data_IF_345831966048
#
_entry.id   IF_345831966048
#
_cell.length_a   1.000
_cell.length_b   1.000
_cell.length_c   1.000
_cell.angle_alpha   90.00
_cell.angle_beta   90.00
_cell.angle_gamma   90.00
#
_symmetry.space_group_name_H-M   'P 1'
#
loop_
_entity.id
_entity.type
_entity.pdbx_description
1 polymer ?
#
# COMPACT_ATOMS: atom_id res chain seq x y z
N UNK A 1 19.85 0.44 -21.85
CA UNK A 1 18.86 -0.33 -20.98
C UNK A 1 18.07 0.36 -19.74
N UNK A 2 18.71 -0.04 -18.26
CA UNK A 2 18.64 0.05 -17.18
C UNK A 2 17.62 1.85 -17.19
N UNK A 3 19.04 2.85 -17.83
CA UNK A 3 18.05 3.84 -17.72
C UNK A 3 16.62 4.59 -18.72
N UNK A 4 16.58 3.88 -19.53
CA UNK A 4 15.14 3.55 -19.94
C UNK A 4 14.42 2.96 -19.13
N UNK A 5 14.24 2.04 -18.64
CA UNK A 5 13.55 0.96 -17.76
C UNK A 5 12.77 1.91 -16.74
N UNK A 6 13.71 2.53 -16.44
CA UNK A 6 13.99 4.30 -14.89
C UNK A 6 12.73 4.95 -15.14
N UNK A 7 13.25 5.21 -16.75
CA UNK A 7 12.29 7.08 -17.00
C UNK A 7 10.71 6.43 -17.12
N UNK A 8 10.53 5.27 -17.79
CA UNK A 8 9.37 4.71 -18.48
C UNK A 8 8.61 4.39 -16.70
N UNK A 9 9.18 3.78 -15.80
CA UNK A 9 8.68 3.33 -14.37
C UNK A 9 8.37 4.68 -14.18
N UNK A 10 8.88 6.31 -13.99
CA UNK A 10 8.47 7.44 -13.41
C UNK A 10 7.77 7.68 -13.95
N UNK A 11 7.60 7.33 -15.42
CA UNK A 11 6.38 8.15 -15.99
C UNK A 11 4.88 7.04 -15.70
N UNK A 12 5.58 6.20 -15.73
CA UNK A 12 3.97 5.40 -15.09
C UNK A 12 3.65 5.48 -13.87
N UNK A 13 4.66 5.70 -12.69
CA UNK A 13 3.74 6.23 -11.52
C UNK A 13 3.74 8.10 -11.35
N UNK A 14 3.95 8.15 -12.19
CA UNK A 14 3.24 9.74 -12.48
C UNK A 14 2.42 9.98 -13.02
N UNK A 15 1.61 9.11 -13.80
CA UNK A 15 0.39 8.68 -14.37
C UNK A 15 -0.46 8.50 -13.08
N UNK A 16 0.11 7.23 -12.59
CA UNK A 16 -0.89 6.90 -11.93
C UNK A 16 -1.16 7.83 -10.17
N UNK A 17 -0.39 8.52 -10.34
CA UNK A 17 -0.58 9.74 -9.36
C UNK A 17 -1.14 10.84 -9.48
N UNK A 18 -1.44 10.99 -11.16
CA UNK A 18 -2.32 12.46 -11.37
C UNK A 18 -3.26 11.60 -11.45
N UNK A 19 -3.51 10.43 -11.94
CA UNK A 19 -4.97 9.76 -12.00
C UNK A 19 -5.55 10.10 -10.39
N UNK A 20 -4.60 9.71 -9.56
CA UNK A 20 -4.98 9.70 -7.78
C UNK A 20 -5.65 10.85 -7.55
N UNK A 21 -4.69 11.91 -8.40
CA UNK A 21 -5.01 13.48 -8.43
C UNK A 21 -6.66 13.94 -8.25
N UNK A 22 -6.64 13.40 -9.42
CA UNK A 22 -7.61 13.93 -10.07
C UNK A 22 -9.21 13.04 -9.55
N UNK A 23 -9.37 11.98 -8.98
CA UNK A 23 -10.28 10.96 -8.88
C UNK A 23 -10.38 11.31 -7.23
N UNK A 24 -9.34 11.44 -6.41
CA UNK A 24 -9.62 11.98 -5.08
C UNK A 24 -10.03 13.38 -4.77
N UNK A 25 -10.13 14.34 -5.51
CA UNK A 25 -10.20 16.02 -5.99
C UNK A 25 -9.61 16.50 -4.40
N UNK A 26 -8.63 15.74 -3.67
CA UNK A 26 -8.03 16.80 -2.70
C UNK A 26 -6.83 16.36 -2.62
N UNK A 27 -5.66 17.27 -2.73
CA UNK A 27 -4.55 16.98 -3.15
C UNK A 27 -3.16 16.51 -1.75
N UNK A 28 -4.56 16.39 -0.75
CA UNK A 28 -3.27 15.83 0.81
C UNK A 28 -3.51 14.61 1.53
N UNK A 29 -4.86 14.34 0.82
CA UNK A 29 -4.86 12.67 0.36
C UNK A 29 -4.36 12.13 -0.41
N UNK A 30 -3.73 12.42 -1.40
CA UNK A 30 -3.81 11.86 -2.68
C UNK A 30 -1.84 12.00 -2.17
N UNK A 31 -1.03 12.97 -1.92
CA UNK A 31 -0.05 12.81 -1.36
C UNK A 31 0.29 12.00 0.01
N UNK A 32 -0.66 11.97 0.87
CA UNK A 32 -0.14 11.39 2.27
C UNK A 32 -0.16 9.72 2.54
N UNK A 33 -1.21 9.45 1.36
CA UNK A 33 -1.42 8.24 1.40
C UNK A 33 -0.06 6.85 0.79
N UNK A 34 0.40 7.97 -0.30
CA UNK A 34 1.50 7.07 -1.31
C UNK A 34 2.64 7.23 -0.39
N UNK A 35 2.96 8.91 0.33
CA UNK A 35 4.17 8.80 1.44
C UNK A 35 3.72 7.82 2.65
N UNK A 36 2.69 7.58 2.87
CA UNK A 36 3.09 6.01 4.37
C UNK A 36 3.04 4.80 3.58
N UNK A 37 2.67 4.46 2.53
CA UNK A 37 2.99 3.26 1.86
C UNK A 37 4.39 3.17 1.36
N UNK A 38 4.83 4.29 0.93
CA UNK A 38 6.86 4.51 0.94
C UNK A 38 7.32 4.04 2.08
N UNK A 39 6.56 5.04 3.26
CA UNK A 39 7.54 4.27 4.79
C UNK A 39 7.41 3.46 5.42
N UNK A 40 6.20 2.51 4.53
CA UNK A 40 6.21 1.09 5.37
C UNK A 40 7.49 0.33 4.76
N UNK A 41 8.11 0.48 3.50
CA UNK A 41 9.29 0.02 2.72
C UNK A 41 10.51 -0.24 3.83
N UNK A 42 11.40 1.09 3.88
CA UNK A 42 12.46 0.91 5.43
C UNK A 42 11.91 0.48 6.44
N UNK A 43 10.61 0.84 7.11
CA UNK A 43 10.22 0.07 8.28
C UNK A 43 9.81 -1.84 8.39
N UNK A 44 9.64 -2.10 7.57
CA UNK A 44 9.40 -3.37 6.67
C UNK A 44 11.09 -3.77 6.38
N UNK A 45 11.75 -3.21 6.03
CA UNK A 45 12.93 -3.68 6.05
C UNK A 45 13.45 -3.84 7.46
N UNK A 46 13.80 -2.47 7.92
CA UNK A 46 14.30 -2.78 9.44
C UNK A 46 13.90 -4.17 10.59
N UNK A 47 12.35 -4.25 10.57
CA UNK A 47 11.83 -5.57 10.92
C UNK A 47 12.22 -6.97 10.31
N UNK A 48 12.26 -6.71 9.15
CA UNK A 48 12.68 -8.07 8.43
C UNK A 48 14.48 -8.35 8.33
N UNK A 49 15.21 -7.13 9.15
CA UNK A 49 16.91 -7.14 9.21
C UNK A 49 16.53 -7.76 11.10
N UNK A 50 15.83 -6.71 11.52
CA UNK A 50 15.74 -7.39 13.32
C UNK A 50 15.26 -8.59 13.17
N UNK A 51 14.48 -9.94 12.24
CA UNK A 51 14.28 -10.74 12.59
C UNK A 51 15.52 -11.78 11.42
N UNK A 52 15.72 -11.67 10.61
CA UNK A 52 16.50 -12.54 9.91
C UNK A 52 18.30 -12.17 9.84
N UNK A 53 18.48 -11.24 10.89
CA UNK A 53 19.68 -10.92 10.65
C UNK A 53 20.58 -10.47 9.16
N UNK A 54 19.64 -10.24 7.93
CA UNK A 54 20.51 -10.43 6.69
C UNK A 54 20.84 -9.03 6.30
N UNK A 55 21.41 -8.68 6.12
CA UNK A 55 21.84 -7.80 5.61
C UNK A 55 22.01 -7.04 4.34
N UNK A 56 21.56 -8.14 3.17
CA UNK A 56 21.55 -7.81 1.90
C UNK A 56 20.18 -7.72 1.24
N UNK A 57 20.12 -6.25 0.69
CA UNK A 57 19.42 -5.43 -0.31
C UNK A 57 19.38 -6.55 -1.60
N UNK A 58 18.17 -6.99 -1.28
CA UNK A 58 18.14 -8.16 -2.77
C UNK A 58 17.44 -6.78 -3.79
N UNK A 59 17.40 -7.22 -5.07
CA UNK A 59 17.31 -6.63 -6.39
C UNK A 59 15.27 -6.51 -6.03
N UNK A 60 15.00 -7.82 -5.50
CA UNK A 60 13.63 -7.76 -5.00
C UNK A 60 13.39 -6.14 -4.07
N UNK A 61 13.83 -5.67 -3.36
CA UNK A 61 13.41 -4.67 -2.99
C UNK A 61 13.32 -3.04 -3.70
N UNK A 62 13.73 -3.88 -4.97
CA UNK A 62 13.36 -2.93 -5.78
C UNK A 62 11.58 -2.85 -6.68
N UNK A 63 11.50 -4.09 -6.73
CA UNK A 63 10.43 -3.88 -6.99
C UNK A 63 9.08 -4.18 -6.48
N UNK A 64 9.69 -4.01 -5.08
CA UNK A 64 8.65 -4.24 -3.62
C UNK A 64 8.02 -2.72 -3.76
N UNK A 65 8.53 -1.73 -4.20
CA UNK A 65 8.36 -0.26 -4.14
C UNK A 65 7.45 0.04 -5.23
N UNK A 66 7.57 -0.67 -6.22
CA UNK A 66 6.29 -0.22 -7.30
C UNK A 66 5.19 -0.74 -7.34
N UNK A 67 5.15 -2.05 -6.66
CA UNK A 67 3.89 -2.94 -6.14
C UNK A 67 3.39 -2.29 -4.72
N UNK A 68 4.35 -1.58 -3.71
CA UNK A 68 3.55 -0.76 -2.70
C UNK A 68 2.64 0.33 -3.00
N UNK A 69 3.14 1.21 -3.75
CA UNK A 69 2.67 2.59 -4.40
C UNK A 69 1.15 2.18 -5.23
N UNK A 70 0.65 0.93 -5.79
CA UNK A 70 0.16 0.42 -6.62
C UNK A 70 -1.37 -0.05 -5.57
N UNK A 71 -0.68 -1.07 -4.01
CA UNK A 71 -1.59 -1.39 -3.29
C UNK A 71 -1.82 -0.08 -2.08
N UNK A 72 -1.10 1.00 -1.96
CA UNK A 72 -1.33 2.29 -1.19
C UNK A 72 -2.62 3.21 -2.05
N UNK A 73 -2.37 3.09 -3.55
CA UNK A 73 -3.50 3.35 -4.43
C UNK A 73 -5.19 2.80 -4.13
N UNK A 74 -4.61 1.88 -4.16
CA UNK A 74 -6.07 0.56 -4.33
C UNK A 74 -6.50 1.12 -3.05
N UNK A 75 -5.91 1.27 -1.36
CA UNK A 75 -6.56 1.37 -0.48
C UNK A 75 -7.08 3.10 -0.24
N UNK A 76 -6.46 4.06 -0.74
CA UNK A 76 -6.59 5.15 -0.74
C UNK A 76 -7.87 5.41 -1.64
N UNK A 77 -8.27 4.65 -2.59
CA UNK A 77 -9.74 4.94 -3.31
C UNK A 77 -10.42 3.98 -2.47
N UNK A 78 -10.42 3.04 -1.84
CA UNK A 78 -11.64 2.71 -1.00
C UNK A 78 -12.00 3.04 0.13
N UNK A 79 -11.14 4.27 0.94
CA UNK A 79 -11.04 5.28 1.93
C UNK A 79 -11.96 6.01 1.57
N UNK A 80 -11.35 6.76 0.25
CA UNK A 80 -12.21 7.91 -0.20
C UNK A 80 -13.37 7.93 -0.86
N UNK A 81 -13.97 6.47 -1.13
CA UNK A 81 -15.46 6.57 -1.77
C UNK A 81 -16.10 5.85 -0.94
N UNK A 82 -15.92 5.37 0.40
CA UNK A 82 -16.62 5.07 1.65
C UNK A 82 -17.13 6.85 2.31
N UNK A 83 -15.96 7.45 2.54
CA UNK A 83 -16.14 9.00 2.77
C UNK A 83 -17.00 9.31 2.20
N UNK A 84 -17.37 9.12 0.48
CA UNK A 84 -18.25 10.35 0.17
C UNK A 84 -19.46 9.54 0.18
N UNK A 85 -19.41 8.46 0.29
CA UNK A 85 -20.90 7.30 1.36
C UNK A 85 -20.86 7.71 2.15
N UNK A 86 -20.25 8.03 3.18
CA UNK A 86 -20.92 8.83 4.55
C UNK A 86 -21.31 9.53 4.48
N UNK A 87 -21.28 10.79 3.24
CA UNK A 87 -22.37 11.49 3.44
C UNK A 87 -23.76 11.60 3.03
N UNK A 88 -23.70 10.60 2.42
CA UNK A 88 -25.51 10.26 2.07
C UNK A 88 -26.19 9.54 3.21
N UNK A 89 -25.32 8.87 4.55
CA UNK A 89 -25.76 8.22 5.53
C UNK A 89 -25.66 8.55 6.79
N UNK A 90 -24.54 9.24 6.75
CA UNK A 90 -24.66 9.93 8.00
C UNK A 90 -25.18 11.43 8.07
N UNK A 91 -25.65 11.67 9.31
CA UNK A 91 -26.14 13.19 9.59
C UNK A 91 -24.67 14.35 8.89
N UNK A 92 -24.99 15.04 8.48
CA UNK A 92 -23.98 15.47 7.78
C UNK A 92 -23.25 16.61 8.93
N UNK A 93 -23.04 16.53 9.89
CA UNK A 93 -23.26 18.12 11.50
C UNK A 93 -21.93 17.67 11.66
N UNK A 94 -21.86 15.89 11.93
CA UNK A 94 -20.89 15.51 12.95
C UNK A 94 -19.78 14.77 12.09
N UNK A 95 -18.57 15.73 12.11
CA UNK A 95 -17.27 14.94 11.08
C UNK A 95 -16.64 13.96 11.94
N UNK A 96 -16.53 14.31 13.21
CA UNK A 96 -16.28 12.57 13.75
C UNK A 96 -16.65 11.83 13.65
N UNK A 97 -18.02 11.81 13.73
CA UNK A 97 -19.07 10.23 14.07
C UNK A 97 -18.78 9.77 12.43
N UNK A 98 -18.82 11.03 11.40
CA UNK A 98 -18.36 10.44 10.06
C UNK A 98 -17.05 9.60 9.85
N UNK A 99 -16.11 10.36 10.16
CA UNK A 99 -14.95 9.65 10.31
C UNK A 99 -14.61 8.79 10.79
N UNK A 100 -15.46 7.92 12.24
CA UNK A 100 -15.18 7.37 12.86
C UNK A 100 -15.77 5.87 11.67
N UNK A 101 -16.96 5.88 11.19
CA UNK A 101 -18.00 5.23 10.63
C UNK A 101 -17.04 5.03 8.98
N UNK A 102 -16.29 5.55 8.88
CA UNK A 102 -15.68 5.81 7.33
C UNK A 102 -14.29 4.51 7.71
N UNK A 103 -13.70 5.14 8.84
CA UNK A 103 -12.17 4.29 9.33
C UNK A 103 -13.05 2.78 9.70
N UNK A 104 -14.44 2.74 10.06
CA UNK A 104 -14.52 1.50 10.70
C UNK A 104 -14.87 0.35 9.71
N UNK A 105 -15.32 1.12 8.62
CA UNK A 105 -16.23 0.41 7.12
C UNK A 105 -15.10 -0.07 6.11
N UNK A 106 -14.33 1.31 5.90
CA UNK A 106 -13.08 1.22 4.79
C UNK A 106 -11.53 0.18 5.25
N UNK A 107 -11.92 0.35 7.09
CA UNK A 107 -10.51 -0.54 7.04
C UNK A 107 -10.91 -1.72 7.43
N UNK A 108 -12.27 -2.48 7.67
CA UNK A 108 -12.42 -3.78 7.46
C UNK A 108 -13.08 -4.11 5.68
N UNK A 109 -13.60 -3.31 5.18
CA UNK A 109 -12.82 -3.88 3.17
C UNK A 109 -11.59 -3.36 2.83
N UNK A 110 -10.43 -3.01 3.64
CA UNK A 110 -9.26 -2.89 2.98
C UNK A 110 -8.71 -4.21 3.88
N UNK A 111 -8.76 -4.62 4.56
CA UNK A 111 -8.26 -5.23 4.91
C UNK A 111 -9.18 -7.11 4.74
N UNK A 112 -10.15 -7.15 3.57
CA UNK A 112 -10.08 -8.35 3.22
C UNK A 112 -8.87 -8.64 1.83
N UNK A 113 -9.07 -7.17 1.16
CA UNK A 113 -7.99 -7.11 -0.56
C UNK A 113 -6.71 -7.36 0.45
N UNK A 114 -5.83 -7.08 1.23
CA UNK A 114 -4.66 -6.51 1.94
C UNK A 114 -4.75 -8.63 2.50
N UNK A 115 -5.13 -8.86 2.93
CA UNK A 115 -5.24 -10.17 3.76
C UNK A 115 -4.93 -11.15 2.97
N UNK A 116 -5.93 -10.76 1.32
CA UNK A 116 -5.58 -12.02 0.25
C UNK A 116 -4.74 -11.78 -0.46
N UNK A 117 -4.13 -10.58 -0.84
CA UNK A 117 -2.91 -10.44 -1.55
C UNK A 117 -1.69 -11.02 -0.62
N UNK A 118 -1.26 -10.19 0.42
CA UNK A 118 -0.54 -10.81 1.97
C UNK A 118 -0.47 -12.73 1.34
N UNK A 119 -1.58 -13.51 1.28
CA UNK A 119 -1.57 -14.93 1.67
C UNK A 119 -1.47 -15.46 0.17
N UNK A 120 -1.42 -14.77 -0.90
CA UNK A 120 -1.06 -14.67 -2.39
C UNK A 120 0.41 -14.56 -2.38
N UNK A 121 1.08 -13.52 -1.95
CA UNK A 121 2.31 -13.87 -1.78
C UNK A 121 3.28 -14.55 -1.03
N UNK A 122 2.62 -15.12 0.15
CA UNK A 122 3.14 -16.36 1.35
C UNK A 122 2.48 -17.16 0.48
N UNK A 123 1.95 -17.68 0.13
CA UNK A 123 2.03 -19.09 -0.85
C UNK A 123 2.95 -18.93 -1.79
N UNK A 124 3.71 -18.26 -2.59
CA UNK A 124 4.51 -18.21 -3.22
C UNK A 124 5.63 -18.36 -2.67
N UNK A 125 5.92 -18.50 -1.22
CA UNK A 125 6.66 -19.26 -0.25
C UNK A 125 7.27 -20.76 -0.95
N UNK A 126 5.99 -21.18 -1.15
CA UNK A 126 6.47 -22.78 -1.81
C UNK A 126 6.92 -23.11 -2.97
N UNK A 127 7.62 -21.72 -3.86
CA UNK A 127 8.22 -21.83 -4.98
C UNK A 127 9.69 -22.42 -4.91
N UNK A 128 10.32 -22.66 -6.24
CA UNK A 128 11.77 -23.20 -5.68
C UNK A 128 12.91 -22.64 -5.71
N UNK A 129 12.60 -21.39 -6.31
CA UNK A 129 13.14 -20.26 -6.63
C UNK A 129 13.66 -19.59 -5.49
N UNK A 130 14.75 -19.28 -4.96
CA UNK A 130 15.29 -18.37 -3.46
C UNK A 130 14.98 -17.45 -3.75
N UNK A 131 15.14 -16.47 -4.83
CA UNK A 131 15.25 -14.91 -4.57
C UNK A 131 13.59 -14.71 -4.31
N UNK A 132 12.40 -15.79 -5.45
CA UNK A 132 11.24 -15.40 -4.87
C UNK A 132 10.62 -15.85 -3.59
N UNK A 133 11.12 -16.43 -2.87
CA UNK A 133 10.50 -16.50 -1.42
C UNK A 133 11.21 -15.87 -1.02
N UNK A 134 12.21 -14.85 -0.85
CA UNK A 134 13.12 -13.94 -0.38
C UNK A 134 11.74 -12.78 -0.70
N UNK A 135 11.68 -12.84 -1.85
CA UNK A 135 11.22 -11.28 -2.65
C UNK A 135 9.81 -11.59 -1.92
N UNK A 136 8.78 -12.83 -1.55
CA UNK A 136 7.45 -13.04 -1.50
C UNK A 136 7.13 -13.08 -0.09
N UNK A 137 8.18 -13.55 1.00
CA UNK A 137 7.92 -13.04 2.51
C UNK A 137 8.30 -11.60 2.79
N UNK A 138 9.21 -10.45 1.83
CA UNK A 138 9.64 -9.38 2.42
C UNK A 138 8.01 -8.53 1.93
N UNK A 139 7.11 -9.05 0.38
CA UNK A 139 6.24 -8.50 0.04
C UNK A 139 4.78 -8.38 1.13
N UNK A 140 4.66 -9.69 1.71
CA UNK A 140 3.58 -10.48 2.20
C UNK A 140 3.70 -9.38 3.57
N UNK A 141 4.57 -8.97 4.42
CA UNK A 141 5.12 -8.53 5.30
C UNK A 141 4.74 -6.97 5.75
N UNK A 142 5.28 -6.39 4.34
CA UNK A 142 5.60 -4.79 3.75
C UNK A 142 3.74 -4.31 3.41
N UNK A 143 3.19 -5.42 2.93
CA UNK A 143 1.56 -4.67 2.41
C UNK A 143 1.15 -5.12 3.90
N UNK A 144 0.93 -6.23 4.75
CA UNK A 144 0.65 -6.22 6.09
C UNK A 144 0.86 -4.93 6.97
N UNK A 145 1.91 -4.16 6.87
CA UNK A 145 2.21 -3.28 7.80
C UNK A 145 2.06 -1.76 7.07
N UNK A 146 1.47 -1.83 5.79
CA UNK A 146 1.07 -0.32 4.80
C UNK A 146 0.15 -0.51 5.27
N UNK A 147 -0.71 -1.40 5.84
CA UNK A 147 -2.19 -1.52 5.83
C UNK A 147 -2.23 -1.42 7.31
N UNK A 148 -1.50 -1.77 8.00
CA UNK A 148 -1.56 -1.29 10.05
C UNK A 148 -1.28 0.47 10.03
N UNK A 149 -0.28 0.72 9.39
CA UNK A 149 0.33 2.15 9.57
C UNK A 149 -1.27 2.83 8.70
N UNK A 150 -1.62 2.72 7.81
CA UNK A 150 -3.14 3.42 6.90
C UNK A 150 -4.29 3.32 7.54
N UNK A 151 -4.56 2.04 8.49
CA UNK A 151 -5.59 2.15 9.42
C UNK A 151 -5.67 2.26 11.09
N UNK A 152 -4.50 2.66 11.59
CA UNK A 152 -3.79 3.14 12.56
C UNK A 152 -4.05 4.39 12.95
#
# INVERSE_FOLDING_TARGET
ALSGDFALAIVSLSFVFVYLLIHTRSVLLSFAGPVIALLSVPLTYVICAALFGATTVSFANFLSLFLIVGFGADVIFVYTDVWKESGFKVDSQDYAARLAWTFERAAKASFATIATTALSFLANLAAMIRALRQFAFFMGLCVMLAWMLVSL
#
